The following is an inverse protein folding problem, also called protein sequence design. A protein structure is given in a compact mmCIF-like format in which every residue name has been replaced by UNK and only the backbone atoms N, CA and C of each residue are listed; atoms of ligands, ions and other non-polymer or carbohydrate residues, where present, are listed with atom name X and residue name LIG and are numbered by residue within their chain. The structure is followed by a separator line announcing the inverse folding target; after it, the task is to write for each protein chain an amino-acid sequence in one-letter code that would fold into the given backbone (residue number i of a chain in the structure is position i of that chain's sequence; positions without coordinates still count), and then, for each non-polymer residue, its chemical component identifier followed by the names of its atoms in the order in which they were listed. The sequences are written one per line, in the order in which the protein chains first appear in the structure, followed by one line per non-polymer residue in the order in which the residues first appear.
data_IF_931762424918
#
_entry.id   IF_931762424918
#
_cell.length_a   1.000
_cell.length_b   1.000
_cell.length_c   1.000
_cell.angle_alpha   90.00
_cell.angle_beta   90.00
_cell.angle_gamma   90.00
#
_symmetry.space_group_name_H-M   'P 1'
#
loop_
_entity.id
_entity.type
_entity.pdbx_description
1 polymer ?
#
# COMPACT_ATOMS: atom_id res chain seq x y z
N UNK A 1 -8.38 -2.88 28.08
CA UNK A 1 -8.48 -1.59 28.72
C UNK A 1 -6.83 -0.93 27.58
N UNK A 2 -7.91 -0.45 26.04
CA UNK A 2 -7.87 0.32 25.46
C UNK A 2 -7.56 1.59 25.56
N UNK A 3 -6.31 2.14 25.72
CA UNK A 3 -4.82 3.54 25.50
C UNK A 3 -5.26 3.85 24.10
N UNK A 4 -6.63 4.41 23.86
CA UNK A 4 -6.53 5.60 22.66
C UNK A 4 -5.66 6.63 23.04
N UNK A 5 -4.68 6.81 22.56
CA UNK A 5 -3.22 7.43 22.37
C UNK A 5 -3.98 8.91 21.55
N UNK A 6 -4.60 10.12 22.02
CA UNK A 6 -5.13 11.39 21.63
C UNK A 6 -4.58 11.83 20.27
N UNK A 7 -3.10 11.20 20.05
CA UNK A 7 -1.83 11.72 18.92
C UNK A 7 -2.38 11.25 17.57
N UNK A 8 -3.19 10.27 17.45
CA UNK A 8 -3.25 9.31 16.55
C UNK A 8 -4.35 9.91 15.50
N UNK A 9 -5.69 10.42 16.43
CA UNK A 9 -6.78 10.69 16.24
C UNK A 9 -6.98 12.17 15.87
N UNK A 10 -6.30 12.77 15.96
CA UNK A 10 -5.92 14.42 15.20
C UNK A 10 -5.40 13.93 14.04
N UNK A 11 -4.63 12.90 13.40
CA UNK A 11 -4.16 13.11 12.25
C UNK A 11 -5.25 12.77 11.27
N UNK A 12 -5.93 11.61 11.69
CA UNK A 12 -6.86 10.75 11.23
C UNK A 12 -8.10 11.99 10.74
N UNK A 13 -8.62 12.82 12.08
CA UNK A 13 -9.43 13.55 11.79
C UNK A 13 -9.61 14.66 11.13
N UNK A 14 -7.66 15.18 10.93
CA UNK A 14 -7.52 15.84 9.98
C UNK A 14 -7.50 15.60 8.70
N UNK A 15 -7.48 14.54 7.93
CA UNK A 15 -7.16 13.92 6.92
C UNK A 15 -8.74 14.63 6.01
N UNK A 16 -9.55 14.72 6.42
CA UNK A 16 -11.09 15.53 5.78
C UNK A 16 -10.81 16.97 5.23
N UNK A 17 -9.99 17.82 6.37
CA UNK A 17 -9.22 18.91 5.71
C UNK A 17 -8.55 18.62 4.80
N UNK A 18 -8.46 19.76 3.61
CA UNK A 18 -6.99 19.83 2.87
C UNK A 18 -6.05 20.65 3.49
N UNK A 19 -5.85 20.23 4.13
CA UNK A 19 -4.48 21.07 5.17
C UNK A 19 -3.08 20.91 3.81
N UNK A 20 -2.50 21.80 3.88
CA UNK A 20 -1.28 21.42 2.98
C UNK A 20 -0.55 20.72 3.87
N UNK A 21 0.41 19.99 3.41
CA UNK A 21 1.40 19.52 3.34
C UNK A 21 2.61 20.79 4.19
N UNK A 22 2.30 20.47 5.47
CA UNK A 22 3.37 21.64 6.07
C UNK A 22 5.07 21.66 6.65
N UNK A 23 5.58 20.31 6.28
CA UNK A 23 6.88 19.65 6.20
C UNK A 23 7.61 19.65 5.29
N UNK A 24 8.71 20.62 5.23
CA UNK A 24 9.13 21.13 3.92
C UNK A 24 10.05 19.30 3.26
N UNK A 25 10.43 18.60 4.53
CA UNK A 25 10.94 17.37 4.50
C UNK A 25 10.34 16.28 3.77
N UNK A 26 8.95 16.29 4.40
CA UNK A 26 7.75 15.75 3.45
C UNK A 26 7.77 15.98 2.33
N UNK A 27 7.48 17.40 1.38
CA UNK A 27 7.40 18.20 0.25
C UNK A 27 8.15 17.70 -0.53
N UNK A 28 9.55 17.66 -0.35
CA UNK A 28 10.65 17.45 -0.98
C UNK A 28 10.64 15.85 -1.48
N UNK A 29 10.11 15.37 -0.24
CA UNK A 29 10.74 13.63 -0.73
C UNK A 29 9.15 13.16 -1.16
N UNK A 30 8.13 14.27 -1.35
CA UNK A 30 7.22 14.05 -2.37
C UNK A 30 7.55 13.94 -3.89
N UNK A 31 8.16 15.38 -3.50
CA UNK A 31 8.73 16.10 -5.51
C UNK A 31 9.67 15.01 -6.04
N UNK A 32 10.42 14.24 -4.62
CA UNK A 32 11.78 13.45 -5.27
C UNK A 32 11.36 12.05 -5.96
N UNK A 33 10.19 11.60 -5.36
CA UNK A 33 10.26 10.54 -5.98
C UNK A 33 8.45 10.33 -6.57
N UNK A 34 7.77 11.22 -6.64
CA UNK A 34 6.66 11.66 -7.42
C UNK A 34 5.29 10.78 -7.32
N UNK A 35 5.20 10.10 -6.21
CA UNK A 35 4.64 9.18 -5.94
C UNK A 35 2.97 9.24 -5.97
N UNK A 36 2.43 8.15 -6.40
CA UNK A 36 0.84 8.27 -6.75
C UNK A 36 0.17 7.94 -6.13
N UNK A 37 -1.09 7.84 -5.76
CA UNK A 37 -2.45 7.37 -4.40
C UNK A 37 -2.93 5.90 -4.64
N UNK A 38 -2.12 5.49 -3.21
CA UNK A 38 -2.75 4.45 -3.40
C UNK A 38 -3.93 3.69 -2.87
N UNK A 39 -5.06 2.81 -3.71
CA UNK A 39 -6.10 2.37 -3.93
C UNK A 39 -6.51 2.23 -2.55
N UNK A 40 -5.17 1.84 -1.74
CA UNK A 40 -5.72 1.15 -0.05
C UNK A 40 -5.79 2.70 0.90
N UNK A 41 -5.17 4.02 0.36
CA UNK A 41 -4.93 5.08 0.69
C UNK A 41 -3.17 5.20 0.78
N UNK A 42 -3.04 6.57 1.48
CA UNK A 42 -1.62 6.74 1.45
C UNK A 42 -0.89 7.48 -0.25
N UNK A 43 0.54 7.41 0.20
CA UNK A 43 1.34 7.25 -1.62
C UNK A 43 2.25 6.09 -2.01
N UNK A 44 2.15 5.60 -3.25
CA UNK A 44 3.28 4.45 -3.53
C UNK A 44 4.14 5.27 -4.86
N UNK A 45 5.18 4.38 -4.91
CA UNK A 45 5.92 4.63 -6.27
C UNK A 45 6.31 2.78 -6.55
N UNK A 46 6.40 2.07 -7.74
CA UNK A 46 6.50 1.10 -8.03
C UNK A 46 8.60 1.44 -8.07
N UNK A 47 9.04 0.37 -7.48
CA UNK A 47 10.59 0.82 -7.63
C UNK A 47 11.01 -0.01 -8.85
N UNK A 48 10.84 -1.63 -8.54
CA UNK A 48 11.04 -2.29 -9.19
C UNK A 48 9.88 -3.53 -9.54
N UNK A 49 10.29 -3.72 -10.57
CA UNK A 49 9.63 -5.47 -11.23
C UNK A 49 10.59 -5.92 -12.19
N UNK A 50 11.00 -7.46 -11.11
CA UNK A 50 11.41 -8.54 -11.82
C UNK A 50 11.63 -9.01 -12.85
N UNK A 51 11.91 -8.69 -14.10
CA UNK A 51 11.71 -9.24 -15.35
C UNK A 51 11.71 -10.64 -15.90
N UNK A 52 11.96 -11.39 -14.57
CA UNK A 52 11.99 -13.37 -14.62
C UNK A 52 10.51 -13.11 -14.08
N UNK A 53 9.36 -13.96 -15.35
CA UNK A 53 8.62 -14.65 -14.96
C UNK A 53 8.20 -15.85 -14.61
N UNK A 54 7.54 -15.90 -13.53
CA UNK A 54 7.63 -17.66 -12.49
C UNK A 54 6.02 -17.42 -12.65
N UNK A 55 5.84 -18.85 -12.68
CA UNK A 55 4.74 -19.34 -12.37
C UNK A 55 3.86 -18.89 -10.90
N UNK A 56 2.22 -18.42 -11.57
CA UNK A 56 1.69 -17.97 -10.14
C UNK A 56 1.27 -19.26 -9.80
N UNK A 57 1.17 -19.79 -8.29
CA UNK A 57 1.00 -20.52 -7.37
C UNK A 57 -0.67 -20.39 -7.38
N UNK A 58 -1.45 -18.96 -7.36
CA UNK A 58 -2.89 -18.62 -7.20
C UNK A 58 -3.28 -18.36 -8.49
N UNK A 59 -3.06 -19.33 -9.61
CA UNK A 59 -4.08 -19.52 -10.87
C UNK A 59 -5.85 -19.08 -10.54
N UNK A 60 -6.31 -18.50 -10.67
CA UNK A 60 -7.90 -18.71 -10.61
C UNK A 60 -8.01 -19.48 -11.94
N UNK A 61 -9.44 -19.83 -12.02
CA UNK A 61 -10.27 -20.41 -13.01
C UNK A 61 -10.48 -19.40 -13.74
N UNK A 62 -10.68 -19.07 -14.97
CA UNK A 62 -11.16 -18.17 -15.98
C UNK A 62 -12.49 -17.76 -14.80
N UNK A 63 -13.32 -17.25 -14.23
CA UNK A 63 -15.35 -17.33 -14.16
C UNK A 63 -15.29 -16.60 -15.17
N UNK A 64 -16.47 -17.34 -15.56
CA UNK A 64 -17.10 -16.98 -16.86
C UNK A 64 -17.47 -15.97 -17.02
N UNK A 65 -17.58 -14.86 -16.06
CA UNK A 65 -18.62 -13.85 -15.85
C UNK A 65 -17.51 -12.62 -15.59
N UNK A 66 -16.85 -12.51 -15.91
CA UNK A 66 -15.67 -11.26 -15.54
C UNK A 66 -15.37 -10.83 -16.89
N UNK A 67 -15.53 -9.59 -17.03
CA UNK A 67 -15.01 -8.61 -17.91
C UNK A 67 -13.43 -8.52 -18.36
N UNK A 68 -12.87 -9.01 -17.17
CA UNK A 68 -12.05 -8.96 -16.95
C UNK A 68 -10.87 -9.48 -18.18
N UNK A 69 -9.99 -8.21 -18.75
CA UNK A 69 -9.56 -8.35 -20.16
C UNK A 69 -8.80 -9.28 -20.07
N UNK A 70 -9.18 -10.13 -21.31
CA UNK A 70 -8.98 -11.95 -22.01
C UNK A 70 -6.68 -11.64 -22.07
N UNK A 71 -6.21 -10.62 -22.12
CA UNK A 71 -4.57 -10.52 -22.23
C UNK A 71 -4.28 -10.35 -20.40
N UNK A 72 -4.83 -10.75 -19.50
CA UNK A 72 -4.07 -10.89 -18.09
C UNK A 72 -3.70 -12.19 -18.15
N UNK A 73 -2.21 -12.18 -18.77
CA UNK A 73 -1.42 -13.83 -18.53
C UNK A 73 -1.99 -14.13 -16.80
N UNK A 74 -2.32 -14.86 -16.32
CA UNK A 74 -2.86 -15.26 -14.87
C UNK A 74 -1.68 -16.39 -14.73
N UNK A 75 -1.49 -16.76 -15.61
CA UNK A 75 -0.63 -18.02 -15.74
C UNK A 75 1.08 -18.02 -14.53
N UNK A 76 1.90 -16.70 -15.32
CA UNK A 76 3.02 -16.04 -15.05
C UNK A 76 2.59 -14.68 -13.58
N UNK A 77 4.10 -14.27 -13.45
CA UNK A 77 3.76 -13.51 -12.17
C UNK A 77 5.59 -12.74 -12.57
N UNK A 78 5.65 -11.41 -12.22
CA UNK A 78 6.89 -10.82 -11.44
C UNK A 78 7.28 -12.07 -10.68
N UNK A 79 8.39 -12.28 -10.10
CA UNK A 79 9.54 -13.03 -9.13
C UNK A 79 8.97 -12.23 -8.02
N UNK A 80 9.70 -10.63 -7.83
CA UNK A 80 9.86 -9.97 -6.92
C UNK A 80 9.67 -8.69 -7.26
N UNK A 81 8.10 -8.33 -7.46
CA UNK A 81 7.70 -6.58 -7.15
C UNK A 81 8.35 -6.11 -6.09
N UNK A 82 8.91 -4.87 -6.02
CA UNK A 82 9.08 -3.72 -4.94
C UNK A 82 8.46 -2.38 -4.72
N UNK A 83 7.97 -1.48 -4.09
CA UNK A 83 7.23 -0.29 -4.45
C UNK A 83 8.00 0.73 -3.16
N UNK A 84 8.10 1.79 -3.23
CA UNK A 84 7.95 2.92 -2.08
C UNK A 84 6.51 3.00 -1.15
N UNK A 85 6.28 3.14 0.38
CA UNK A 85 5.07 3.19 0.48
C UNK A 85 5.61 4.55 1.49
N UNK A 86 4.48 5.54 1.33
CA UNK A 86 5.11 6.94 1.67
C UNK A 86 3.72 6.99 2.47
N UNK A 87 3.60 7.23 3.59
CA UNK A 87 2.78 7.54 4.58
C UNK A 87 2.98 8.97 4.90
N UNK A 88 1.54 9.84 4.30
CA UNK A 88 1.71 11.39 5.32
C UNK A 88 1.00 11.38 5.96
N UNK A 89 0.91 13.01 6.74
CA UNK A 89 -0.47 13.44 7.87
C UNK A 89 -1.41 13.78 6.51
N UNK A 90 -1.01 13.59 5.72
CA UNK A 90 -2.35 14.07 4.57
C UNK A 90 -3.49 12.97 4.03
N UNK A 91 -2.49 11.57 4.13
CA UNK A 91 -3.39 10.32 3.91
C UNK A 91 -2.35 9.26 5.11
N UNK A 92 -2.93 9.63 6.36
CA UNK A 92 -2.51 8.72 7.07
C UNK A 92 -2.56 7.06 7.26
N UNK A 93 -3.46 6.99 6.39
CA UNK A 93 -4.10 5.53 6.70
C UNK A 93 -3.70 4.43 5.49
N UNK A 94 -3.84 3.48 5.45
CA UNK A 94 -3.71 2.15 4.47
C UNK A 94 -4.66 1.63 5.07
N UNK A 95 -6.11 1.50 4.14
CA UNK A 95 -6.88 0.35 4.62
C UNK A 95 -7.40 -0.97 4.46
N UNK A 96 -7.38 -1.91 5.32
CA UNK A 96 -7.25 -2.79 5.93
C UNK A 96 -7.51 -4.08 4.29
N UNK A 97 -6.53 -4.62 4.17
CA UNK A 97 -6.17 -5.21 2.63
C UNK A 97 -5.70 -6.62 3.14
N UNK A 98 -6.02 -7.69 1.45
CA UNK A 98 -5.42 -9.20 2.07
C UNK A 98 -4.63 -9.25 0.98
N UNK A 99 -3.17 -9.54 0.86
CA UNK A 99 -2.44 -10.22 -0.33
C UNK A 99 -2.83 -11.61 -0.17
N UNK A 100 -2.49 -12.24 -1.01
CA UNK A 100 -2.41 -13.69 -0.99
C UNK A 100 -1.20 -14.00 -1.02
N UNK A 101 -0.26 -13.49 -1.08
CA UNK A 101 1.20 -13.88 -1.04
C UNK A 101 2.00 -13.18 0.38
N UNK A 102 2.63 -13.51 1.00
CA UNK A 102 3.69 -12.69 2.14
C UNK A 102 3.67 -11.91 1.45
N UNK A 103 3.59 -10.22 1.95
CA UNK A 103 4.29 -8.86 1.59
C UNK A 103 5.64 -8.66 2.72
N UNK A 104 6.41 -8.20 2.47
CA UNK A 104 7.38 -7.78 3.53
C UNK A 104 8.11 -6.24 3.46
N UNK A 105 7.74 -5.78 4.71
CA UNK A 105 8.04 -4.88 4.86
C UNK A 105 9.27 -4.44 5.59
N UNK A 106 9.76 -3.30 4.69
CA UNK A 106 11.31 -2.34 5.36
C UNK A 106 11.27 -1.70 5.54
N UNK A 107 11.21 -0.90 6.81
CA UNK A 107 11.19 0.62 7.42
C UNK A 107 12.51 1.30 6.81
N UNK A 108 11.91 2.34 6.65
CA UNK A 108 13.44 3.38 6.13
C UNK A 108 13.22 4.47 6.86
N UNK A 109 12.53 5.16 7.32
CA UNK A 109 12.17 6.33 7.57
C UNK A 109 10.73 6.66 8.23
N UNK A 110 10.64 6.94 9.47
CA UNK A 110 9.31 7.71 10.55
C UNK A 110 8.94 7.05 10.99
N UNK A 111 7.78 6.46 11.27
CA UNK A 111 6.96 5.67 12.20
C UNK A 111 5.80 5.17 12.28
N UNK A 112 5.20 4.22 12.01
CA UNK A 112 3.99 4.13 11.40
C UNK A 112 3.59 2.72 12.96
N UNK A 113 2.14 2.56 12.74
CA UNK A 113 1.93 1.64 13.49
C UNK A 113 0.76 0.69 12.55
N UNK A 114 1.68 -0.91 12.27
CA UNK A 114 0.62 -1.47 11.63
C UNK A 114 -0.44 -2.57 12.72
N UNK A 115 -1.54 -2.81 12.14
CA UNK A 115 -3.26 -3.35 12.73
C UNK A 115 -3.15 -4.61 11.41
N UNK A 116 -3.07 -5.78 12.59
CA UNK A 116 -3.03 -7.12 11.60
C UNK A 116 -4.33 -8.00 12.52
N UNK A 117 -5.21 -8.71 11.37
CA UNK A 117 -6.42 -9.34 11.80
C UNK A 117 -5.69 -11.02 11.31
N UNK A 118 -5.79 -11.40 12.32
CA UNK A 118 -5.77 -13.36 11.42
C UNK A 118 -7.06 -13.40 12.28
N UNK A 119 -7.66 -14.58 10.78
CA UNK A 119 -8.57 -15.59 11.20
C UNK A 119 -8.33 -16.85 11.40
N UNK A 120 -8.43 -17.12 12.66
CA UNK A 120 -7.94 -18.47 12.96
C UNK A 120 -9.41 -19.64 12.46
N UNK A 121 -8.92 -20.23 11.78
CA UNK A 121 -10.05 -21.31 11.28
C UNK A 121 -10.36 -22.42 12.85
#
# INVERSE_FOLDING_TARGET
MSMSTPFIESFISASNEHIPEREPAIQSTSNALNPRPHPEGSYFHDTNRDPRRVANPHQQPIAPFTDLDINTDTKTRSASPSILYHITPQRPLGALHRNRRRTVHVWQRGRGDTSLTTRTR
#
